data_IF_845129555431
#
_entry.id   IF_845129555431
#
_cell.length_a   1.000
_cell.length_b   1.000
_cell.length_c   1.000
_cell.angle_alpha   90.00
_cell.angle_beta   90.00
_cell.angle_gamma   90.00
#
_symmetry.space_group_name_H-M   'P 1'
#
loop_
_entity.id
_entity.type
_entity.pdbx_description
1 polymer ?
2 non-polymer ?
3 non-polymer ?
4 water ?
#
# COMPACT_ATOMS: atom_id res chain seq x y z
N UNK A 5 5.40 17.11 -25.70
CA UNK A 5 4.14 17.45 -24.93
C UNK A 5 3.21 16.24 -24.81
N UNK A 6 2.76 15.98 -23.58
CA UNK A 6 1.84 14.88 -23.27
C UNK A 6 0.70 15.38 -22.38
N UNK A 7 -0.54 15.07 -22.76
CA UNK A 7 -1.71 15.41 -21.96
C UNK A 7 -2.18 14.18 -21.19
N UNK A 8 -2.33 14.33 -19.88
CA UNK A 8 -2.73 13.22 -19.02
C UNK A 8 -4.03 13.51 -18.28
N UNK A 9 -4.99 12.60 -18.40
CA UNK A 9 -6.23 12.64 -17.62
C UNK A 9 -6.02 11.88 -16.31
N UNK A 10 -6.27 12.52 -15.16
CA UNK A 10 -5.99 11.85 -13.88
C UNK A 10 -7.08 12.21 -12.89
N UNK A 11 -6.89 11.85 -11.62
CA UNK A 11 -7.97 11.98 -10.65
C UNK A 11 -8.39 13.42 -10.35
N UNK A 12 -7.52 14.38 -10.63
CA UNK A 12 -7.82 15.76 -10.31
C UNK A 12 -7.99 16.65 -11.53
N UNK A 13 -8.07 16.05 -12.71
CA UNK A 13 -8.30 16.84 -13.93
C UNK A 13 -7.35 16.45 -15.02
N UNK A 14 -7.01 17.42 -15.87
CA UNK A 14 -6.09 17.21 -16.98
C UNK A 14 -4.81 18.02 -16.79
N UNK A 15 -3.66 17.37 -17.06
CA UNK A 15 -2.35 18.03 -16.92
C UNK A 15 -1.53 17.87 -18.18
N UNK A 16 -0.93 18.98 -18.63
CA UNK A 16 -0.03 19.00 -19.77
C UNK A 16 1.41 18.93 -19.27
N UNK A 17 2.13 17.91 -19.72
CA UNK A 17 3.55 17.75 -19.39
C UNK A 17 4.34 18.09 -20.63
N UNK A 18 5.26 19.05 -20.50
CA UNK A 18 6.16 19.35 -21.61
C UNK A 18 7.48 18.65 -21.38
N UNK A 19 7.84 17.76 -22.31
CA UNK A 19 9.12 17.04 -22.26
C UNK A 19 9.04 15.71 -21.54
N UNK A 20 10.20 15.07 -21.35
CA UNK A 20 10.31 13.86 -20.57
C UNK A 20 10.78 14.32 -19.19
N UNK A 21 9.88 14.30 -18.19
CA UNK A 21 10.27 14.85 -16.89
C UNK A 21 11.48 14.13 -16.32
N UNK A 22 12.41 14.88 -15.75
CA UNK A 22 13.61 14.29 -15.14
C UNK A 22 13.76 14.62 -13.66
N UNK A 23 12.95 15.56 -13.17
CA UNK A 23 12.99 15.97 -11.78
C UNK A 23 11.61 15.77 -11.16
N UNK A 24 11.34 14.58 -10.63
CA UNK A 24 10.01 14.25 -10.13
C UNK A 24 9.98 14.27 -8.61
N UNK A 25 8.87 14.80 -8.06
CA UNK A 25 8.63 14.84 -6.62
C UNK A 25 7.45 13.92 -6.38
N UNK A 26 7.61 12.97 -5.46
CA UNK A 26 6.58 11.97 -5.15
C UNK A 26 5.99 12.24 -3.79
N UNK A 27 4.67 12.40 -3.74
CA UNK A 27 3.97 12.82 -2.50
C UNK A 27 3.22 11.73 -1.76
N UNK A 28 3.39 10.48 -2.19
CA UNK A 28 3.01 9.37 -1.31
C UNK A 28 3.98 8.20 -1.43
N UNK A 29 4.02 7.36 -0.40
CA UNK A 29 5.04 6.30 -0.35
C UNK A 29 5.10 5.47 -1.63
N UNK A 30 3.95 5.04 -2.12
CA UNK A 30 3.92 4.14 -3.27
C UNK A 30 4.43 4.79 -4.53
N UNK A 31 4.20 6.10 -4.67
CA UNK A 31 4.67 6.86 -5.82
C UNK A 31 6.20 6.89 -5.79
N UNK A 32 6.76 7.07 -4.60
CA UNK A 32 8.24 7.04 -4.46
C UNK A 32 8.81 5.69 -4.89
N UNK A 33 8.16 4.64 -4.45
CA UNK A 33 8.52 3.28 -4.79
C UNK A 33 8.41 3.03 -6.28
N UNK A 34 7.30 3.47 -6.87
CA UNK A 34 7.08 3.26 -8.30
C UNK A 34 8.11 4.04 -9.13
N UNK A 35 8.45 5.26 -8.70
CA UNK A 35 9.45 6.05 -9.44
C UNK A 35 10.77 5.28 -9.48
N UNK A 36 11.20 4.81 -8.32
CA UNK A 36 12.42 4.00 -8.26
C UNK A 36 12.34 2.74 -9.15
N UNK A 37 11.19 2.06 -9.09
CA UNK A 37 10.95 0.84 -9.87
C UNK A 37 11.02 1.10 -11.40
N UNK A 38 10.65 2.31 -11.79
CA UNK A 38 10.67 2.72 -13.19
C UNK A 38 12.03 3.32 -13.62
N UNK A 39 12.99 3.33 -12.69
CA UNK A 39 14.36 3.80 -12.95
C UNK A 39 14.54 5.30 -12.85
N UNK A 40 13.61 5.97 -12.18
CA UNK A 40 13.66 7.42 -12.00
C UNK A 40 13.77 7.78 -10.51
N UNK A 41 14.95 8.20 -10.07
CA UNK A 41 15.14 8.63 -8.68
C UNK A 41 14.52 10.01 -8.46
N UNK A 42 13.49 10.10 -7.58
CA UNK A 42 12.85 11.38 -7.32
C UNK A 42 13.84 12.42 -6.77
N UNK A 43 13.69 13.67 -7.18
CA UNK A 43 14.48 14.74 -6.58
C UNK A 43 13.97 15.10 -5.19
N UNK A 44 12.69 14.79 -4.95
CA UNK A 44 12.04 15.05 -3.67
C UNK A 44 11.00 13.97 -3.39
N UNK A 45 10.81 13.67 -2.11
CA UNK A 45 9.82 12.65 -1.68
C UNK A 45 9.30 12.99 -0.32
N UNK A 46 8.06 12.58 -0.04
CA UNK A 46 7.60 12.68 1.33
C UNK A 46 8.37 11.68 2.22
N UNK A 47 8.50 12.02 3.49
CA UNK A 47 9.20 11.14 4.43
C UNK A 47 8.46 9.80 4.58
N UNK A 48 9.19 8.75 4.88
CA UNK A 48 8.59 7.46 5.16
C UNK A 48 7.77 7.50 6.44
N UNK A 49 6.78 6.63 6.56
CA UNK A 49 5.94 6.65 7.73
C UNK A 49 6.66 6.17 8.98
N UNK A 50 7.55 5.21 8.78
CA UNK A 50 8.41 4.73 9.88
C UNK A 50 9.82 4.65 9.31
N UNK A 51 10.81 4.31 10.14
CA UNK A 51 12.21 4.33 9.68
C UNK A 51 12.55 5.69 9.04
N UNK A 52 12.04 6.77 9.63
CA UNK A 52 12.19 8.09 9.00
C UNK A 52 13.65 8.45 8.84
N UNK A 53 14.02 9.18 7.78
CA UNK A 53 13.14 9.77 6.74
C UNK A 53 12.90 8.88 5.53
N UNK A 54 13.60 7.75 5.41
CA UNK A 54 13.52 6.90 4.22
C UNK A 54 13.54 5.43 4.62
N UNK A 55 12.57 4.67 4.15
CA UNK A 55 12.53 3.25 4.47
C UNK A 55 13.85 2.56 4.10
N UNK A 56 14.32 1.70 4.99
CA UNK A 56 15.55 0.94 4.77
C UNK A 56 15.63 0.26 3.40
N UNK A 57 14.53 -0.36 2.98
CA UNK A 57 14.52 -1.11 1.73
C UNK A 57 14.80 -0.26 0.48
N UNK A 58 14.54 1.04 0.56
CA UNK A 58 14.68 1.93 -0.59
C UNK A 58 15.69 3.08 -0.45
N UNK A 59 16.24 3.27 0.74
CA UNK A 59 16.98 4.52 1.01
C UNK A 59 18.23 4.66 0.12
N UNK A 60 18.85 3.52 -0.24
CA UNK A 60 20.05 3.54 -1.10
C UNK A 60 19.73 3.93 -2.54
N UNK A 61 18.44 3.85 -2.90
CA UNK A 61 17.97 4.34 -4.19
C UNK A 61 17.47 5.78 -4.11
N UNK A 62 17.45 6.33 -2.89
CA UNK A 62 17.00 7.70 -2.65
C UNK A 62 18.10 8.59 -2.06
N UNK A 63 19.36 8.25 -2.31
CA UNK A 63 20.41 9.11 -1.78
C UNK A 63 20.36 10.45 -2.54
N UNK A 64 20.43 11.54 -1.80
CA UNK A 64 20.27 12.89 -2.38
C UNK A 64 18.83 13.30 -2.69
N UNK A 65 17.88 12.36 -2.63
CA UNK A 65 16.46 12.75 -2.64
C UNK A 65 16.17 13.62 -1.44
N UNK A 66 15.61 14.80 -1.66
CA UNK A 66 15.30 15.72 -0.59
C UNK A 66 13.93 15.35 -0.01
N UNK A 67 13.83 15.45 1.30
CA UNK A 67 12.54 15.17 1.97
C UNK A 67 11.70 16.44 1.95
N UNK A 68 10.50 16.35 1.41
CA UNK A 68 9.63 17.52 1.34
C UNK A 68 8.56 17.58 2.42
N UNK A 69 8.67 16.74 3.45
CA UNK A 69 7.74 16.81 4.58
C UNK A 69 6.92 15.55 4.76
N UNK A 70 5.87 15.64 5.55
CA UNK A 70 5.06 14.48 5.95
C UNK A 70 3.92 14.27 4.97
N UNK A 71 3.65 13.01 4.64
CA UNK A 71 2.62 12.71 3.65
C UNK A 71 1.25 13.38 3.86
N UNK A 72 0.78 13.52 5.11
CA UNK A 72 -0.51 14.20 5.28
C UNK A 72 -0.49 15.70 4.94
N UNK A 73 0.69 16.31 4.89
CA UNK A 73 0.79 17.77 4.63
C UNK A 73 2.19 18.17 4.21
N UNK A 74 2.53 17.87 2.96
CA UNK A 74 3.89 18.17 2.48
C UNK A 74 4.15 19.69 2.39
N UNK A 75 5.43 20.03 2.48
CA UNK A 75 5.83 21.44 2.53
C UNK A 75 6.00 21.96 1.12
N UNK A 76 5.03 22.78 0.69
CA UNK A 76 5.02 23.29 -0.68
C UNK A 76 6.24 24.15 -1.03
N UNK A 77 6.77 24.89 -0.04
CA UNK A 77 8.00 25.65 -0.26
C UNK A 77 9.18 24.73 -0.60
N UNK A 78 9.33 23.62 0.12
CA UNK A 78 10.41 22.70 -0.18
C UNK A 78 10.23 22.04 -1.56
N UNK A 79 9.00 21.73 -1.95
CA UNK A 79 8.73 21.21 -3.29
C UNK A 79 9.16 22.25 -4.34
N UNK A 80 8.73 23.49 -4.13
CA UNK A 80 9.05 24.57 -5.07
C UNK A 80 10.56 24.73 -5.28
N UNK A 81 11.31 24.65 -4.18
CA UNK A 81 12.78 24.82 -4.22
C UNK A 81 13.52 23.78 -5.02
N UNK A 82 12.90 22.62 -5.21
CA UNK A 82 13.50 21.58 -6.00
C UNK A 82 13.36 21.78 -7.50
N UNK A 83 12.56 22.76 -7.91
CA UNK A 83 12.32 23.01 -9.35
C UNK A 83 11.95 21.71 -10.06
N UNK A 84 10.88 21.04 -9.58
CA UNK A 84 10.50 19.79 -10.23
C UNK A 84 9.87 20.04 -11.60
N UNK A 85 9.92 19.05 -12.45
CA UNK A 85 9.15 19.09 -13.69
C UNK A 85 7.92 18.19 -13.66
N UNK A 86 7.76 17.42 -12.57
CA UNK A 86 6.58 16.58 -12.39
C UNK A 86 6.37 16.33 -10.91
N UNK A 87 5.13 16.51 -10.45
CA UNK A 87 4.75 16.16 -9.09
C UNK A 87 3.72 15.05 -9.17
N UNK A 88 3.90 13.99 -8.36
CA UNK A 88 2.90 12.92 -8.32
C UNK A 88 2.17 13.01 -6.96
N UNK A 89 0.87 13.25 -7.03
CA UNK A 89 0.05 13.55 -5.85
C UNK A 89 -1.07 12.54 -5.79
N UNK A 90 -1.87 12.61 -4.73
CA UNK A 90 -3.09 11.80 -4.60
C UNK A 90 -4.25 12.71 -4.19
N UNK A 91 -5.47 12.34 -4.58
CA UNK A 91 -6.63 13.09 -4.14
C UNK A 91 -6.76 12.92 -2.63
N UNK A 92 -6.55 11.71 -2.12
CA UNK A 92 -6.73 11.52 -0.70
C UNK A 92 -5.84 12.44 0.18
N UNK A 93 -4.57 12.61 -0.20
CA UNK A 93 -3.70 13.46 0.61
C UNK A 93 -3.76 14.93 0.22
N UNK A 94 -3.87 15.18 -1.09
CA UNK A 94 -3.51 16.51 -1.59
C UNK A 94 -4.65 17.23 -2.32
N UNK A 95 -5.88 16.75 -2.21
CA UNK A 95 -6.95 17.38 -3.02
C UNK A 95 -6.98 18.89 -2.80
N UNK A 96 -6.85 19.32 -1.53
CA UNK A 96 -7.03 20.72 -1.18
C UNK A 96 -5.89 21.64 -1.63
N UNK A 97 -4.71 21.07 -1.90
CA UNK A 97 -3.58 21.84 -2.37
C UNK A 97 -3.22 21.56 -3.85
N UNK A 98 -4.07 20.82 -4.56
CA UNK A 98 -3.76 20.44 -5.95
C UNK A 98 -3.46 21.66 -6.82
N UNK A 99 -4.26 22.74 -6.68
CA UNK A 99 -4.01 23.93 -7.51
C UNK A 99 -2.64 24.56 -7.17
N UNK A 100 -2.30 24.54 -5.89
CA UNK A 100 -1.02 25.09 -5.43
C UNK A 100 0.15 24.26 -5.97
N UNK A 101 -0.03 22.93 -5.98
CA UNK A 101 0.95 22.03 -6.56
C UNK A 101 1.12 22.30 -8.07
N UNK A 102 -0.02 22.49 -8.76
CA UNK A 102 0.01 22.77 -10.20
C UNK A 102 0.70 24.08 -10.54
N UNK A 103 0.70 25.02 -9.61
CA UNK A 103 1.42 26.30 -9.83
C UNK A 103 2.94 26.11 -9.81
N UNK A 104 3.38 25.07 -9.11
CA UNK A 104 4.81 24.74 -9.07
C UNK A 104 5.29 23.96 -10.29
N UNK A 105 4.57 22.90 -10.66
CA UNK A 105 4.93 22.03 -11.75
C UNK A 105 3.72 21.21 -12.18
N UNK A 106 3.76 20.66 -13.42
CA UNK A 106 2.70 19.76 -13.85
C UNK A 106 2.54 18.68 -12.79
N UNK A 107 1.30 18.48 -12.36
CA UNK A 107 1.01 17.60 -11.24
C UNK A 107 -0.03 16.57 -11.70
N UNK A 108 0.27 15.30 -11.50
CA UNK A 108 -0.69 14.23 -11.82
C UNK A 108 -1.07 13.53 -10.52
N UNK A 109 -2.31 13.03 -10.45
CA UNK A 109 -2.86 12.51 -9.18
C UNK A 109 -3.66 11.22 -9.37
N UNK A 110 -3.39 10.19 -8.54
CA UNK A 110 -4.28 9.03 -8.45
C UNK A 110 -5.31 9.33 -7.39
N UNK A 111 -6.36 8.53 -7.33
CA UNK A 111 -7.40 8.72 -6.31
C UNK A 111 -6.82 8.48 -4.90
N UNK A 112 -6.11 7.37 -4.74
CA UNK A 112 -5.56 7.07 -3.42
C UNK A 112 -4.11 6.61 -3.51
N UNK A 113 -3.63 6.06 -2.40
CA UNK A 113 -2.19 5.86 -2.27
C UNK A 113 -1.78 4.40 -2.42
N UNK A 114 -2.76 3.50 -2.41
CA UNK A 114 -2.42 2.06 -2.27
C UNK A 114 -2.68 1.23 -3.52
N UNK A 115 -3.26 1.84 -4.56
CA UNK A 115 -3.54 1.08 -5.80
C UNK A 115 -2.31 1.16 -6.71
N UNK A 116 -1.31 0.33 -6.37
CA UNK A 116 0.02 0.48 -6.94
C UNK A 116 0.02 0.23 -8.45
N UNK A 117 -0.98 -0.52 -8.95
CA UNK A 117 -1.07 -0.74 -10.39
C UNK A 117 -1.49 0.53 -11.10
N UNK A 118 -2.41 1.27 -10.49
CA UNK A 118 -2.83 2.55 -11.05
C UNK A 118 -1.71 3.59 -10.97
N UNK A 119 -1.00 3.61 -9.85
CA UNK A 119 0.19 4.47 -9.70
C UNK A 119 1.22 4.14 -10.80
N UNK A 120 1.45 2.86 -11.05
CA UNK A 120 2.45 2.41 -12.02
C UNK A 120 2.07 2.81 -13.44
N UNK A 121 0.80 2.59 -13.79
CA UNK A 121 0.29 3.04 -15.11
C UNK A 121 0.36 4.54 -15.30
N UNK A 122 -0.14 5.30 -14.32
CA UNK A 122 -0.11 6.77 -14.39
C UNK A 122 1.32 7.28 -14.51
N UNK A 123 2.20 6.77 -13.67
CA UNK A 123 3.57 7.27 -13.67
C UNK A 123 4.31 6.83 -14.91
N UNK A 124 3.97 5.65 -15.43
CA UNK A 124 4.51 5.18 -16.71
C UNK A 124 4.24 6.20 -17.80
N UNK A 125 2.98 6.65 -17.88
CA UNK A 125 2.56 7.64 -18.88
C UNK A 125 3.23 9.01 -18.67
N UNK A 126 3.26 9.47 -17.42
CA UNK A 126 3.76 10.78 -17.08
C UNK A 126 5.26 10.87 -17.31
N UNK A 127 5.96 9.77 -17.09
CA UNK A 127 7.43 9.75 -17.16
C UNK A 127 8.00 9.34 -18.52
N UNK A 128 7.12 8.98 -19.45
CA UNK A 128 7.49 8.35 -20.72
C UNK A 128 8.19 7.03 -20.47
N UNK A 129 7.68 6.25 -19.52
CA UNK A 129 8.20 4.93 -19.20
C UNK A 129 7.08 3.87 -19.31
N UNK A 130 6.26 4.00 -20.35
CA UNK A 130 5.11 3.12 -20.54
C UNK A 130 5.48 1.66 -20.72
N UNK A 131 6.53 1.40 -21.50
CA UNK A 131 7.00 0.04 -21.72
C UNK A 131 7.54 -0.56 -20.41
N UNK A 132 8.30 0.25 -19.66
CA UNK A 132 8.82 -0.20 -18.36
C UNK A 132 7.67 -0.55 -17.40
N UNK A 133 6.66 0.31 -17.38
CA UNK A 133 5.47 0.11 -16.51
C UNK A 133 4.72 -1.18 -16.88
N UNK A 134 4.56 -1.38 -18.18
CA UNK A 134 3.91 -2.59 -18.67
C UNK A 134 4.68 -3.84 -18.24
N UNK A 135 6.02 -3.82 -18.34
CA UNK A 135 6.87 -4.95 -17.97
C UNK A 135 6.78 -5.22 -16.44
N UNK A 136 6.79 -4.16 -15.64
CA UNK A 136 6.59 -4.31 -14.20
C UNK A 136 5.26 -5.03 -13.88
N UNK A 137 4.18 -4.58 -14.49
CA UNK A 137 2.85 -5.11 -14.23
C UNK A 137 2.72 -6.54 -14.75
N UNK A 138 3.32 -6.82 -15.91
CA UNK A 138 3.38 -8.21 -16.40
C UNK A 138 4.09 -9.13 -15.38
N UNK A 139 5.21 -8.69 -14.84
CA UNK A 139 5.94 -9.43 -13.80
C UNK A 139 5.06 -9.70 -12.56
N UNK A 140 4.29 -8.70 -12.14
CA UNK A 140 3.40 -8.89 -11.02
C UNK A 140 2.29 -9.91 -11.35
N UNK A 141 1.67 -9.74 -12.51
CA UNK A 141 0.60 -10.64 -12.97
C UNK A 141 1.08 -12.09 -13.05
N UNK A 142 2.31 -12.28 -13.56
CA UNK A 142 2.92 -13.59 -13.59
C UNK A 142 3.07 -14.20 -12.21
N UNK A 143 3.52 -13.39 -11.25
CA UNK A 143 3.73 -13.84 -9.90
C UNK A 143 2.40 -14.21 -9.25
N UNK A 144 1.38 -13.40 -9.53
CA UNK A 144 0.02 -13.66 -9.05
C UNK A 144 -0.51 -14.99 -9.62
N UNK A 145 -0.39 -15.16 -10.93
CA UNK A 145 -0.83 -16.42 -11.59
C UNK A 145 -0.15 -17.65 -10.99
N UNK A 146 1.16 -17.57 -10.79
CA UNK A 146 1.92 -18.65 -10.15
C UNK A 146 1.48 -18.91 -8.73
N UNK A 147 1.18 -17.84 -7.98
CA UNK A 147 0.72 -18.03 -6.63
C UNK A 147 -0.62 -18.79 -6.57
N UNK A 148 -1.53 -18.40 -7.46
CA UNK A 148 -2.85 -19.06 -7.53
C UNK A 148 -2.69 -20.56 -7.82
N UNK A 149 -1.80 -20.88 -8.75
CA UNK A 149 -1.49 -22.30 -9.07
C UNK A 149 -0.95 -23.07 -7.86
N UNK A 150 0.03 -22.49 -7.16
CA UNK A 150 0.64 -23.13 -6.00
C UNK A 150 -0.33 -23.23 -4.81
N UNK A 151 -1.19 -22.22 -4.67
CA UNK A 151 -2.19 -22.25 -3.60
C UNK A 151 -3.25 -23.34 -3.82
N UNK A 152 -3.75 -23.42 -5.06
CA UNK A 152 -4.68 -24.49 -5.47
C UNK A 152 -4.06 -25.87 -5.25
N UNK A 153 -2.80 -26.02 -5.63
CA UNK A 153 -2.08 -27.30 -5.43
C UNK A 153 -1.98 -27.69 -3.96
N UNK A 154 -1.76 -26.72 -3.06
CA UNK A 154 -1.68 -27.05 -1.63
C UNK A 154 -3.06 -27.30 -1.01
N UNK A 155 -3.99 -26.38 -1.28
CA UNK A 155 -5.25 -26.38 -0.54
C UNK A 155 -6.36 -27.21 -1.19
N UNK A 156 -6.20 -27.50 -2.48
CA UNK A 156 -7.13 -28.34 -3.25
C UNK A 156 -8.58 -27.89 -3.10
N UNK A 157 -9.45 -28.78 -2.61
CA UNK A 157 -10.88 -28.46 -2.43
C UNK A 157 -11.15 -27.32 -1.46
N UNK A 158 -10.18 -27.01 -0.60
CA UNK A 158 -10.37 -25.87 0.31
C UNK A 158 -10.05 -24.52 -0.34
N UNK A 159 -9.42 -24.51 -1.51
CA UNK A 159 -9.18 -23.27 -2.25
C UNK A 159 -10.47 -22.83 -2.98
N UNK A 160 -10.82 -21.53 -2.91
CA UNK A 160 -10.09 -20.43 -2.22
C UNK A 160 -10.38 -20.29 -0.73
N UNK A 161 -9.34 -19.91 0.04
CA UNK A 161 -9.45 -19.61 1.44
C UNK A 161 -10.05 -18.21 1.57
N UNK A 162 -10.79 -18.01 2.65
CA UNK A 162 -11.11 -16.65 3.08
C UNK A 162 -9.97 -16.08 3.95
N UNK A 163 -9.66 -14.82 3.72
CA UNK A 163 -8.57 -14.13 4.45
C UNK A 163 -9.10 -12.84 5.04
N UNK A 164 -8.50 -12.41 6.14
CA UNK A 164 -8.68 -11.00 6.58
C UNK A 164 -7.33 -10.49 7.02
N UNK A 165 -7.16 -9.17 6.90
CA UNK A 165 -5.94 -8.48 7.32
C UNK A 165 -6.38 -7.55 8.45
N UNK A 166 -5.95 -7.87 9.66
CA UNK A 166 -6.37 -7.15 10.87
C UNK A 166 -5.19 -6.32 11.35
N UNK A 167 -5.44 -5.04 11.56
CA UNK A 167 -4.38 -4.08 11.97
C UNK A 167 -4.72 -3.50 13.32
N UNK A 168 -3.88 -3.83 14.31
CA UNK A 168 -4.06 -3.22 15.63
C UNK A 168 -3.38 -1.87 15.65
N UNK A 169 -4.12 -0.84 16.06
CA UNK A 169 -3.58 0.54 16.15
C UNK A 169 -3.56 0.94 17.61
N UNK A 170 -3.20 2.18 17.91
CA UNK A 170 -3.05 2.61 19.30
C UNK A 170 -4.39 2.69 20.06
N UNK A 171 -5.48 3.01 19.35
CA UNK A 171 -6.77 3.32 19.99
C UNK A 171 -7.96 2.72 19.23
N UNK A 172 -7.68 1.81 18.29
CA UNK A 172 -8.73 1.12 17.54
C UNK A 172 -8.11 0.00 16.74
N UNK A 173 -8.95 -0.73 16.00
CA UNK A 173 -8.47 -1.83 15.19
C UNK A 173 -9.05 -1.64 13.79
N UNK A 174 -8.30 -1.98 12.77
CA UNK A 174 -8.80 -1.89 11.40
C UNK A 174 -8.84 -3.25 10.68
N UNK A 175 -9.72 -3.37 9.70
CA UNK A 175 -9.60 -4.51 8.76
C UNK A 175 -9.27 -3.89 7.41
N UNK A 176 -8.15 -4.31 6.79
CA UNK A 176 -7.79 -3.85 5.46
C UNK A 176 -8.43 -4.83 4.50
N UNK A 177 -9.74 -4.65 4.28
CA UNK A 177 -10.54 -5.52 3.41
C UNK A 177 -10.12 -5.33 1.97
N UNK A 178 -10.08 -4.06 1.57
CA UNK A 178 -9.34 -3.58 0.43
C UNK A 178 -8.06 -2.94 0.95
N UNK A 179 -7.78 -1.74 0.50
CA UNK A 179 -6.52 -1.13 0.85
C UNK A 179 -5.36 -1.91 0.23
N UNK A 180 -4.14 -1.60 0.67
CA UNK A 180 -2.97 -2.16 0.01
C UNK A 180 -2.98 -3.69 0.01
N UNK A 181 -2.99 -4.29 1.20
CA UNK A 181 -2.86 -5.75 1.29
C UNK A 181 -4.16 -6.42 0.89
N UNK A 182 -5.29 -5.83 1.27
CA UNK A 182 -6.60 -6.43 0.89
C UNK A 182 -6.82 -6.59 -0.61
N UNK A 183 -6.40 -5.58 -1.38
CA UNK A 183 -6.50 -5.70 -2.84
C UNK A 183 -5.55 -6.75 -3.42
N UNK A 184 -4.32 -6.84 -2.89
CA UNK A 184 -3.38 -7.86 -3.34
C UNK A 184 -3.90 -9.26 -3.02
N UNK A 185 -4.40 -9.46 -1.81
CA UNK A 185 -4.97 -10.78 -1.48
C UNK A 185 -6.11 -11.10 -2.44
N UNK A 186 -6.94 -10.10 -2.75
CA UNK A 186 -8.02 -10.31 -3.72
C UNK A 186 -7.45 -10.76 -5.11
N UNK A 187 -6.36 -10.12 -5.55
CA UNK A 187 -5.71 -10.53 -6.79
C UNK A 187 -5.26 -11.99 -6.73
N UNK A 188 -4.77 -12.40 -5.58
CA UNK A 188 -4.21 -13.73 -5.37
C UNK A 188 -5.28 -14.82 -5.27
N UNK A 189 -6.54 -14.40 -5.26
CA UNK A 189 -7.68 -15.33 -5.21
C UNK A 189 -8.28 -15.64 -3.86
N UNK A 190 -7.79 -15.01 -2.80
CA UNK A 190 -8.39 -15.13 -1.49
C UNK A 190 -9.74 -14.48 -1.54
N UNK A 191 -10.68 -15.00 -0.75
CA UNK A 191 -12.02 -14.41 -0.66
C UNK A 191 -12.26 -13.87 0.74
N UNK A 192 -13.44 -13.26 0.93
CA UNK A 192 -13.80 -12.65 2.22
C UNK A 192 -15.11 -13.22 2.73
N UNK A 193 -15.30 -13.23 4.03
CA UNK A 193 -16.60 -13.64 4.59
C UNK A 193 -17.68 -12.73 4.03
N UNK A 194 -18.91 -13.24 3.97
CA UNK A 194 -19.97 -12.52 3.29
C UNK A 194 -20.20 -11.10 3.83
N UNK A 195 -20.15 -10.95 5.14
CA UNK A 195 -20.42 -9.63 5.71
C UNK A 195 -19.30 -8.64 5.36
N UNK A 196 -18.06 -9.12 5.42
CA UNK A 196 -16.92 -8.27 5.03
C UNK A 196 -16.97 -7.92 3.53
N UNK A 197 -17.37 -8.89 2.70
CA UNK A 197 -17.44 -8.65 1.27
C UNK A 197 -18.51 -7.61 0.97
N UNK A 198 -19.61 -7.67 1.74
CA UNK A 198 -20.68 -6.68 1.59
C UNK A 198 -20.15 -5.27 1.86
N UNK A 199 -19.27 -5.11 2.85
CA UNK A 199 -18.63 -3.81 3.12
C UNK A 199 -17.84 -3.32 1.92
N UNK A 200 -17.05 -4.22 1.34
CA UNK A 200 -16.27 -3.91 0.17
C UNK A 200 -17.17 -3.54 -1.01
N UNK A 201 -18.24 -4.30 -1.20
CA UNK A 201 -19.18 -4.02 -2.29
C UNK A 201 -19.86 -2.66 -2.11
N UNK A 202 -19.95 -2.18 -0.86
CA UNK A 202 -20.51 -0.87 -0.53
C UNK A 202 -19.48 0.25 -0.61
N UNK A 203 -18.31 -0.09 -1.15
CA UNK A 203 -17.25 0.91 -1.36
C UNK A 203 -16.29 1.11 -0.21
N UNK A 204 -16.39 0.28 0.83
CA UNK A 204 -15.43 0.39 1.93
C UNK A 204 -14.14 -0.36 1.55
N UNK A 205 -13.01 0.23 1.93
CA UNK A 205 -11.68 -0.36 1.68
C UNK A 205 -11.06 -0.73 3.04
N UNK A 206 -11.05 0.24 3.96
CA UNK A 206 -10.36 0.06 5.24
C UNK A 206 -11.43 0.32 6.28
N UNK A 207 -11.73 -0.69 7.08
CA UNK A 207 -12.80 -0.61 8.08
C UNK A 207 -12.22 -0.31 9.44
N UNK A 208 -12.65 0.80 10.05
CA UNK A 208 -12.18 1.13 11.39
C UNK A 208 -13.18 0.52 12.33
N UNK A 209 -12.69 -0.22 13.32
CA UNK A 209 -13.55 -0.80 14.34
C UNK A 209 -13.20 -0.28 15.71
N UNK A 210 -14.24 0.02 16.48
CA UNK A 210 -14.04 0.64 17.78
C UNK A 210 -14.46 -0.30 18.89
N UNK A 211 -15.19 -1.37 18.54
CA UNK A 211 -15.73 -2.29 19.55
C UNK A 211 -15.29 -3.72 19.30
N UNK A 212 -14.88 -4.41 20.37
CA UNK A 212 -14.52 -5.83 20.27
C UNK A 212 -15.71 -6.66 19.81
N UNK A 213 -16.92 -6.15 20.04
CA UNK A 213 -18.13 -6.81 19.54
C UNK A 213 -18.12 -6.96 18.02
N UNK A 214 -17.32 -6.15 17.32
CA UNK A 214 -17.22 -6.24 15.85
C UNK A 214 -16.22 -7.28 15.36
N UNK A 215 -15.52 -7.91 16.29
CA UNK A 215 -14.49 -8.90 15.91
C UNK A 215 -15.00 -9.97 14.91
N UNK A 216 -16.26 -10.44 15.04
CA UNK A 216 -16.71 -11.41 14.04
C UNK A 216 -16.60 -11.01 12.57
N UNK A 217 -16.58 -9.70 12.28
CA UNK A 217 -16.39 -9.23 10.92
C UNK A 217 -15.03 -9.67 10.33
N UNK A 218 -14.09 -9.97 11.21
CA UNK A 218 -12.75 -10.41 10.82
C UNK A 218 -12.71 -11.87 10.40
N UNK A 219 -13.81 -12.60 10.57
CA UNK A 219 -13.72 -14.06 10.41
C UNK A 219 -13.17 -14.48 9.05
N UNK A 220 -12.30 -15.50 9.06
CA UNK A 220 -11.58 -15.94 7.89
C UNK A 220 -10.97 -17.29 8.20
N UNK A 221 -10.59 -18.02 7.15
CA UNK A 221 -9.78 -19.24 7.29
C UNK A 221 -8.33 -18.97 7.72
N UNK A 222 -7.80 -17.82 7.32
CA UNK A 222 -6.49 -17.37 7.78
C UNK A 222 -6.53 -15.86 8.02
N UNK A 223 -5.85 -15.42 9.09
CA UNK A 223 -5.86 -14.00 9.46
C UNK A 223 -4.44 -13.51 9.53
N UNK A 224 -4.19 -12.35 8.91
CA UNK A 224 -2.88 -11.76 8.85
C UNK A 224 -2.90 -10.56 9.75
N UNK A 225 -2.05 -10.56 10.78
CA UNK A 225 -2.07 -9.48 11.76
C UNK A 225 -0.93 -8.48 11.56
N UNK A 226 -1.27 -7.19 11.46
CA UNK A 226 -0.27 -6.12 11.28
C UNK A 226 -0.36 -5.16 12.45
N UNK A 227 0.76 -4.96 13.17
CA UNK A 227 0.79 -3.99 14.27
C UNK A 227 1.38 -2.72 13.65
N UNK A 228 0.58 -1.66 13.56
CA UNK A 228 1.02 -0.46 12.85
C UNK A 228 0.19 0.74 13.23
N UNK A 229 0.86 1.80 13.69
CA UNK A 229 0.20 3.09 13.90
C UNK A 229 1.31 4.16 13.89
N UNK A 230 1.71 4.61 12.69
CA UNK A 230 2.94 5.38 12.57
C UNK A 230 2.96 6.64 13.38
N UNK A 231 1.83 7.32 13.43
CA UNK A 231 1.79 8.59 14.14
C UNK A 231 1.37 8.56 15.62
N UNK A 232 1.21 7.36 16.17
CA UNK A 232 0.97 7.21 17.62
C UNK A 232 2.15 7.82 18.37
N UNK A 233 1.87 8.57 19.41
CA UNK A 233 2.94 9.11 20.26
C UNK A 233 3.60 8.06 21.14
N UNK A 234 2.85 6.99 21.43
CA UNK A 234 3.33 5.95 22.34
C UNK A 234 3.23 4.57 21.66
N UNK A 235 4.37 4.04 21.20
CA UNK A 235 4.41 2.75 20.49
C UNK A 235 3.81 1.57 21.24
N UNK A 236 3.90 1.63 22.57
CA UNK A 236 3.36 0.56 23.42
C UNK A 236 1.84 0.37 23.29
N UNK A 237 1.13 1.42 22.85
CA UNK A 237 -0.33 1.35 22.84
C UNK A 237 -0.83 0.36 21.80
N UNK A 238 -0.11 0.22 20.70
CA UNK A 238 -0.48 -0.82 19.70
C UNK A 238 -0.45 -2.23 20.31
N UNK A 239 0.59 -2.52 21.08
CA UNK A 239 0.66 -3.80 21.79
C UNK A 239 -0.46 -3.99 22.81
N UNK A 240 -0.83 -2.92 23.49
CA UNK A 240 -1.94 -2.97 24.45
C UNK A 240 -3.26 -3.28 23.71
N UNK A 241 -3.46 -2.63 22.57
CA UNK A 241 -4.66 -2.93 21.77
C UNK A 241 -4.69 -4.40 21.36
N UNK A 242 -3.59 -4.89 20.79
CA UNK A 242 -3.49 -6.28 20.36
C UNK A 242 -3.79 -7.21 21.55
N UNK A 243 -3.18 -6.91 22.70
CA UNK A 243 -3.39 -7.74 23.89
C UNK A 243 -4.86 -7.82 24.28
N UNK A 244 -5.53 -6.67 24.36
CA UNK A 244 -6.95 -6.58 24.74
C UNK A 244 -7.86 -7.28 23.74
N UNK A 245 -7.65 -7.00 22.46
CA UNK A 245 -8.51 -7.60 21.42
C UNK A 245 -8.29 -9.10 21.26
N UNK A 246 -7.04 -9.55 21.31
CA UNK A 246 -6.74 -10.98 21.08
C UNK A 246 -7.07 -11.83 22.31
N UNK A 247 -7.30 -11.17 23.44
CA UNK A 247 -7.67 -11.80 24.72
C UNK A 247 -9.19 -12.00 24.86
N UNK A 248 -9.96 -11.43 23.93
CA UNK A 248 -11.42 -11.46 24.02
C UNK A 248 -11.99 -12.80 23.61
N UNK A 249 -13.17 -13.12 24.15
CA UNK A 249 -13.87 -14.34 23.72
C UNK A 249 -14.20 -14.30 22.22
N UNK A 250 -14.46 -13.10 21.71
CA UNK A 250 -14.75 -12.94 20.26
C UNK A 250 -13.57 -13.39 19.40
N UNK A 251 -12.36 -12.98 19.77
CA UNK A 251 -11.21 -13.36 19.01
C UNK A 251 -11.01 -14.87 19.05
N UNK A 252 -11.20 -15.44 20.23
CA UNK A 252 -10.95 -16.87 20.42
C UNK A 252 -11.94 -17.75 19.64
N UNK A 253 -13.04 -17.14 19.20
CA UNK A 253 -14.04 -17.85 18.43
C UNK A 253 -13.90 -17.72 16.90
N UNK A 254 -12.97 -16.88 16.45
CA UNK A 254 -12.69 -16.80 15.04
C UNK A 254 -12.19 -18.15 14.51
N UNK A 255 -12.62 -18.51 13.31
CA UNK A 255 -12.18 -19.76 12.69
C UNK A 255 -10.66 -19.86 12.61
N UNK A 256 -10.00 -18.81 12.10
CA UNK A 256 -8.55 -18.92 11.92
C UNK A 256 -7.83 -19.07 13.28
N UNK A 257 -8.39 -18.46 14.33
CA UNK A 257 -7.79 -18.45 15.65
C UNK A 257 -7.88 -19.85 16.25
N UNK A 258 -9.08 -20.43 16.19
CA UNK A 258 -9.33 -21.84 16.59
C UNK A 258 -8.44 -22.84 15.89
N UNK A 259 -8.16 -22.60 14.60
CA UNK A 259 -7.40 -23.53 13.79
C UNK A 259 -5.91 -23.23 13.72
N UNK A 260 -5.47 -22.30 14.56
CA UNK A 260 -4.07 -21.88 14.59
C UNK A 260 -3.56 -21.41 13.23
N UNK A 261 -4.35 -20.55 12.57
CA UNK A 261 -4.06 -20.09 11.23
C UNK A 261 -3.97 -18.57 11.27
N UNK A 262 -3.14 -18.06 12.17
CA UNK A 262 -2.96 -16.61 12.30
C UNK A 262 -1.48 -16.36 12.02
N UNK A 263 -1.20 -15.43 11.09
CA UNK A 263 0.18 -14.97 10.89
C UNK A 263 0.38 -13.67 11.62
N UNK A 264 1.25 -13.70 12.61
CA UNK A 264 1.46 -12.61 13.55
C UNK A 264 2.74 -11.89 13.17
N UNK A 265 2.98 -10.73 13.77
CA UNK A 265 4.19 -9.94 13.47
C UNK A 265 4.63 -9.95 12.00
N UNK A 266 3.77 -9.44 11.15
CA UNK A 266 4.09 -9.22 9.77
C UNK A 266 4.77 -7.86 9.69
N UNK A 267 5.61 -7.66 8.68
CA UNK A 267 6.31 -6.39 8.53
C UNK A 267 5.31 -5.35 8.03
N UNK A 268 5.05 -4.34 8.85
CA UNK A 268 4.10 -3.27 8.43
C UNK A 268 4.51 -2.55 7.15
N UNK A 269 5.82 -2.50 6.85
CA UNK A 269 6.27 -1.77 5.65
C UNK A 269 5.84 -2.52 4.39
N UNK A 270 6.10 -3.82 4.38
CA UNK A 270 5.66 -4.70 3.28
C UNK A 270 4.13 -4.74 3.16
N UNK A 271 3.47 -4.88 4.30
CA UNK A 271 2.05 -5.16 4.33
C UNK A 271 1.14 -3.95 4.17
N UNK A 272 1.69 -2.75 4.40
CA UNK A 272 0.85 -1.57 4.22
C UNK A 272 1.57 -0.26 3.91
N UNK A 273 2.68 0.00 4.61
CA UNK A 273 3.19 1.39 4.56
C UNK A 273 3.86 1.78 3.26
N UNK A 274 4.64 0.87 2.68
CA UNK A 274 5.39 1.20 1.47
C UNK A 274 4.48 1.51 0.29
N UNK A 275 3.38 0.77 0.18
CA UNK A 275 2.29 1.13 -0.73
C UNK A 275 2.56 0.93 -2.20
N UNK A 276 3.68 0.26 -2.52
CA UNK A 276 4.23 0.40 -3.87
C UNK A 276 4.35 -0.87 -4.65
N UNK A 277 5.16 -0.80 -5.71
CA UNK A 277 5.39 -1.92 -6.59
C UNK A 277 6.28 -2.96 -5.95
N UNK A 278 7.43 -2.52 -5.42
CA UNK A 278 8.38 -3.49 -4.84
C UNK A 278 7.78 -4.33 -3.71
N UNK A 279 6.97 -3.72 -2.83
CA UNK A 279 6.37 -4.46 -1.73
C UNK A 279 5.37 -5.49 -2.17
N UNK A 280 4.75 -5.27 -3.32
CA UNK A 280 3.71 -6.23 -3.82
C UNK A 280 4.36 -7.60 -4.02
N UNK A 281 5.54 -7.59 -4.66
CA UNK A 281 6.27 -8.84 -4.91
C UNK A 281 6.73 -9.44 -3.60
N UNK A 282 7.22 -8.59 -2.69
CA UNK A 282 7.60 -9.03 -1.36
C UNK A 282 6.47 -9.62 -0.52
N UNK A 283 5.29 -9.02 -0.60
CA UNK A 283 4.13 -9.53 0.13
C UNK A 283 3.79 -10.96 -0.35
N UNK A 284 3.79 -11.16 -1.65
CA UNK A 284 3.53 -12.51 -2.22
C UNK A 284 4.58 -13.52 -1.72
N UNK A 285 5.85 -13.12 -1.70
CA UNK A 285 6.91 -13.96 -1.12
C UNK A 285 6.63 -14.30 0.34
N UNK A 286 6.20 -13.29 1.10
CA UNK A 286 5.83 -13.48 2.51
C UNK A 286 4.76 -14.56 2.67
N UNK A 287 3.76 -14.53 1.79
CA UNK A 287 2.66 -15.49 1.80
C UNK A 287 3.15 -16.93 1.57
N UNK A 288 4.05 -17.14 0.62
CA UNK A 288 4.63 -18.49 0.44
C UNK A 288 5.23 -18.99 1.74
N UNK A 289 5.95 -18.11 2.45
CA UNK A 289 6.58 -18.46 3.71
C UNK A 289 5.59 -18.66 4.87
N UNK A 290 4.71 -17.69 5.09
CA UNK A 290 3.81 -17.72 6.23
C UNK A 290 2.77 -18.83 6.07
N UNK A 291 2.42 -19.16 4.83
CA UNK A 291 1.41 -20.20 4.56
C UNK A 291 2.03 -21.58 4.28
N UNK A 292 3.36 -21.65 4.26
CA UNK A 292 4.10 -22.87 3.95
C UNK A 292 3.58 -23.49 2.65
N UNK A 293 3.60 -22.69 1.58
CA UNK A 293 3.18 -23.11 0.25
C UNK A 293 4.43 -23.38 -0.58
N UNK A 294 4.49 -24.55 -1.20
CA UNK A 294 5.60 -24.91 -2.07
C UNK A 294 5.51 -24.17 -3.39
N UNK A 295 6.60 -23.51 -3.75
CA UNK A 295 6.67 -22.73 -5.00
C UNK A 295 6.63 -23.64 -6.23
N UNK A 296 6.56 -24.94 -5.96
CA UNK A 296 6.35 -25.99 -6.98
C UNK A 296 6.07 -25.47 -8.40
#
# INVERSE_FOLDING_TARGET
GSHMTTSIKHAMGTTEIKGKPKRVVTLYQGATDVAVSLGVKPVGAVESWTQKPKFEYIKNDLKDTKIVGQEPAPNLEEISKLKPDLIVASKVRNEKVYDQLSKIAPTVSTDTVFKFKDTTKLMGKALGKEKEAEDLLKKYDDKVAAFQKDAKAKYKDAWPLKASVVNFRADHTRIYAGGYAGEILNDLGFKRNKDLQKQVDNGKDIIQLTSKESIPLMNADHIFVVKSDPNAKDAALVKKTESEWTSSKEWKNLDAVKNNQVSDDLDEITWNLAGGYKSSLKLIDDLYEKLNIEKQSK
#
